data_IF_827745174160
#
_entry.id   IF_827745174160
#
_cell.length_a   1.000
_cell.length_b   1.000
_cell.length_c   1.000
_cell.angle_alpha   90.00
_cell.angle_beta   90.00
_cell.angle_gamma   90.00
#
_symmetry.space_group_name_H-M   'P 1'
#
loop_
_entity.id
_entity.type
_entity.pdbx_description
1 polymer ?
#
# COMPACT_ATOMS: atom_id res chain seq x y z
N UNK A 1 6.04 1.55 -8.33
CA UNK A 1 7.23 2.30 -7.18
C UNK A 1 6.95 2.01 -6.07
N UNK A 2 6.01 2.81 -4.95
CA UNK A 2 5.59 3.45 -3.89
C UNK A 2 4.77 1.94 -3.06
N UNK A 3 3.84 1.36 -3.88
CA UNK A 3 3.11 -0.16 -3.29
C UNK A 3 4.01 -1.46 -3.59
N UNK A 4 4.64 -1.30 -5.33
CA UNK A 4 5.22 -2.16 -5.61
C UNK A 4 6.39 -2.94 -5.30
N UNK A 5 6.87 -1.62 -4.91
CA UNK A 5 8.09 -2.12 -4.17
C UNK A 5 8.61 -1.56 -2.42
N UNK A 6 7.57 -1.48 -1.41
CA UNK A 6 7.31 -0.59 -0.42
C UNK A 6 8.12 0.23 -0.31
N UNK A 7 8.16 1.39 -1.07
CA UNK A 7 8.90 2.59 -0.97
C UNK A 7 8.29 3.69 0.14
N UNK A 8 9.12 4.20 0.63
CA UNK A 8 8.29 5.26 1.59
C UNK A 8 7.38 6.64 0.70
N UNK A 9 6.74 7.00 1.09
CA UNK A 9 5.95 8.52 0.00
C UNK A 9 6.58 9.27 0.36
N UNK A 10 7.87 9.59 0.83
CA UNK A 10 8.72 10.63 0.71
C UNK A 10 9.52 10.72 -0.41
N UNK A 11 9.36 9.32 -1.25
CA UNK A 11 10.38 9.89 -2.25
C UNK A 11 10.07 10.92 -2.96
N UNK A 12 8.96 11.10 -3.44
CA UNK A 12 7.96 12.47 -4.32
C UNK A 12 8.75 13.70 -3.39
N UNK A 13 9.33 13.60 -2.64
CA UNK A 13 9.55 15.05 -1.79
C UNK A 13 11.59 14.89 -2.49
N UNK A 14 11.72 13.86 -2.68
CA UNK A 14 13.32 13.65 -2.73
C UNK A 14 13.97 14.69 -4.12
N UNK A 15 15.35 15.24 -3.49
CA UNK A 15 15.44 16.50 -4.71
C UNK A 15 16.07 15.33 -6.05
N UNK A 16 17.01 14.61 -5.50
CA UNK A 16 17.54 13.96 -7.21
C UNK A 16 16.60 13.05 -8.13
N UNK A 17 15.65 12.04 -7.14
CA UNK A 17 14.20 11.96 -8.22
C UNK A 17 13.59 13.00 -8.49
N UNK A 18 12.89 14.13 -7.78
CA UNK A 18 12.87 15.33 -8.59
C UNK A 18 13.49 15.57 -9.90
N UNK A 19 14.72 16.14 -9.67
CA UNK A 19 15.67 16.28 -11.13
C UNK A 19 15.83 15.23 -11.74
N UNK A 20 15.68 14.20 -11.74
CA UNK A 20 15.84 12.75 -12.75
C UNK A 20 14.23 12.98 -13.33
N UNK A 21 13.07 12.70 -12.52
CA UNK A 21 11.97 13.31 -13.50
C UNK A 21 11.84 14.58 -14.48
N UNK A 22 12.21 15.61 -14.06
CA UNK A 22 12.81 16.60 -14.46
C UNK A 22 13.26 16.54 -15.96
N UNK A 23 14.60 15.59 -15.62
CA UNK A 23 14.76 15.22 -17.31
C UNK A 23 14.43 14.11 -18.25
N UNK A 24 13.43 13.76 -17.69
CA UNK A 24 12.63 12.77 -18.45
C UNK A 24 11.39 13.51 -18.79
N UNK A 25 10.67 13.91 -18.07
CA UNK A 25 9.43 14.77 -18.79
C UNK A 25 9.27 16.55 -17.99
N UNK A 26 9.63 17.30 -18.13
CA UNK A 26 10.10 18.56 -17.53
C UNK A 26 8.19 19.23 -17.44
N UNK A 27 7.63 18.44 -17.74
CA UNK A 27 6.00 18.79 -17.54
C UNK A 27 5.54 17.95 -16.63
N UNK A 28 5.71 16.94 -16.15
CA UNK A 28 5.37 16.28 -15.46
C UNK A 28 5.66 16.71 -13.65
N UNK A 29 4.68 16.67 -12.74
CA UNK A 29 5.06 17.06 -11.61
C UNK A 29 3.89 15.98 -10.65
N UNK A 30 4.82 15.35 -9.77
CA UNK A 30 4.68 14.09 -9.16
C UNK A 30 3.77 14.84 -8.17
N UNK A 31 2.65 14.08 -7.75
CA UNK A 31 1.51 14.46 -6.75
C UNK A 31 2.53 14.36 -5.43
N UNK A 32 1.72 15.44 -4.60
CA UNK A 32 2.15 15.59 -3.17
C UNK A 32 2.09 14.56 -2.41
N UNK A 33 2.97 14.10 -1.24
CA UNK A 33 3.21 13.28 -0.81
C UNK A 33 1.46 13.27 0.42
N UNK A 34 1.03 14.70 0.24
CA UNK A 34 -0.07 14.53 1.38
C UNK A 34 -1.33 14.34 0.41
N UNK A 35 -1.37 14.00 -0.68
CA UNK A 35 -2.17 13.57 -1.92
C UNK A 35 -2.46 12.50 -2.40
N UNK A 36 -0.81 11.60 -2.31
CA UNK A 36 -0.71 10.10 -1.74
C UNK A 36 -1.41 9.61 -1.09
N UNK A 37 -1.18 9.90 0.02
CA UNK A 37 -1.24 9.12 1.40
C UNK A 37 -3.02 9.71 1.53
N UNK A 38 -3.80 10.96 1.32
CA UNK A 38 -5.00 11.11 2.10
C UNK A 38 -5.98 10.26 0.65
N UNK A 39 -5.60 10.45 -0.66
CA UNK A 39 -6.75 10.27 -2.06
C UNK A 39 -6.03 8.96 -2.41
N UNK A 40 -4.73 8.77 -3.20
CA UNK A 40 -4.17 7.83 -4.05
C UNK A 40 -4.12 6.54 -3.42
N UNK A 41 -3.55 6.60 -2.09
CA UNK A 41 -3.46 5.28 -1.37
C UNK A 41 -4.68 4.69 -1.14
N UNK A 42 -5.50 5.32 -0.05
CA UNK A 42 -6.82 4.63 0.58
C UNK A 42 -7.98 4.08 -1.13
N UNK A 43 -7.85 4.87 -2.38
CA UNK A 43 -8.70 4.56 -3.59
C UNK A 43 -7.89 3.08 -3.79
N UNK A 44 -7.03 3.22 -3.91
CA UNK A 44 -5.43 1.86 -4.73
C UNK A 44 -6.25 0.58 -3.00
N UNK A 45 -6.45 0.61 -2.19
CA UNK A 45 -6.43 -0.33 -0.89
C UNK A 45 -8.06 -0.05 -1.23
N UNK A 46 -8.83 0.57 -1.34
CA UNK A 46 -10.27 -0.01 -1.39
C UNK A 46 -10.58 -0.65 -2.94
N UNK A 47 -9.85 -0.24 -4.40
CA UNK A 47 -10.21 -1.23 -5.07
C UNK A 47 -9.19 -2.62 -5.05
N UNK A 48 -8.39 -2.95 -4.45
CA UNK A 48 -7.58 -3.72 -3.81
C UNK A 48 -8.33 -4.77 -2.83
N UNK A 49 -8.70 -4.34 -1.95
CA UNK A 49 -10.55 -4.87 -1.20
C UNK A 49 -11.92 -5.84 -2.03
N UNK A 50 -12.02 -4.70 -3.05
CA UNK A 50 -13.10 -5.12 -3.64
C UNK A 50 -12.80 -6.32 -4.73
N UNK A 51 -11.67 -5.96 -5.21
CA UNK A 51 -11.32 -7.23 -5.97
C UNK A 51 -11.14 -9.08 -5.05
N UNK A 52 -10.07 -8.58 -4.24
CA UNK A 52 -10.34 -9.37 -3.40
C UNK A 52 -11.80 -10.23 -2.70
N UNK A 53 -12.37 -9.27 -2.20
CA UNK A 53 -13.80 -9.74 -1.94
C UNK A 53 -14.35 -10.82 -3.35
N UNK A 54 -14.62 -10.28 -4.23
CA UNK A 54 -14.87 -11.05 -5.30
C UNK A 54 -14.33 -12.04 -5.41
N UNK A 55 -12.95 -12.37 -5.44
CA UNK A 55 -12.28 -13.61 -5.33
C UNK A 55 -12.63 -14.79 -4.13
N UNK A 56 -12.92 -14.08 -3.23
CA UNK A 56 -13.44 -15.10 -1.89
C UNK A 56 -14.73 -15.27 -1.92
N UNK A 57 -15.71 -14.46 -2.78
CA UNK A 57 -17.03 -15.14 -3.00
C UNK A 57 -17.19 -16.16 -3.92
N UNK A 58 -16.19 -16.87 -4.50
CA UNK A 58 -16.12 -18.13 -5.12
C UNK A 58 -14.70 -18.90 -4.76
N UNK A 59 -14.25 -18.66 -3.41
CA UNK A 59 -13.59 -19.85 -2.30
C UNK A 59 -15.02 -20.59 -1.43
N UNK A 60 -14.07 -21.99 -1.62
CA UNK A 60 -15.08 -22.81 -0.68
C UNK A 60 -14.07 -22.96 0.24
N UNK A 61 -12.77 -23.23 0.52
CA UNK A 61 -12.44 -23.90 1.57
C UNK A 61 -11.38 -22.89 1.52
N UNK A 62 -10.79 -22.31 2.83
CA UNK A 62 -10.19 -21.24 3.65
C UNK A 62 -9.45 -21.65 4.98
N UNK A 63 -8.40 -21.01 4.80
CA UNK A 63 -7.78 -20.92 6.15
C UNK A 63 -7.12 -19.80 6.67
N UNK A 64 -7.71 -19.47 8.05
CA UNK A 64 -7.27 -18.61 8.55
C UNK A 64 -6.56 -18.42 9.86
N UNK A 65 -5.25 -17.81 9.26
CA UNK A 65 -4.30 -17.75 10.83
C UNK A 65 -3.98 -16.45 11.33
N UNK A 66 -3.95 -16.61 12.60
CA UNK A 66 -3.79 -15.20 13.65
C UNK A 66 -2.46 -15.34 14.44
N UNK A 67 -1.93 -13.90 14.13
CA UNK A 67 -0.27 -13.53 14.68
C UNK A 67 -0.64 -12.58 15.24
N UNK A 68 -0.23 -13.00 17.15
CA UNK A 68 -0.64 -11.47 17.79
C UNK A 68 0.36 -11.00 18.45
N UNK A 69 0.93 -10.12 18.73
CA UNK A 69 2.49 -9.61 18.96
C UNK A 69 2.28 -8.57 19.92
N UNK A 70 3.45 -8.01 20.87
CA UNK A 70 3.36 -7.24 21.21
C UNK A 70 4.26 -6.26 20.68
N UNK A 71 4.23 -4.45 20.28
CA UNK A 71 5.15 -3.91 19.72
C UNK A 71 6.44 -3.99 20.91
N UNK A 72 7.58 -3.15 20.53
CA UNK A 72 8.24 -2.23 21.04
C UNK A 72 7.76 -1.06 22.17
N UNK A 73 6.58 -0.60 21.68
CA UNK A 73 5.87 0.44 22.00
C UNK A 73 4.93 0.01 23.33
N UNK A 74 4.98 -1.13 23.63
CA UNK A 74 3.79 -1.72 24.56
C UNK A 74 2.42 -1.92 24.09
N UNK A 75 2.76 -1.86 22.58
CA UNK A 75 0.45 -2.14 22.12
C UNK A 75 0.89 -3.25 21.63
N UNK A 76 -0.33 -4.07 21.94
CA UNK A 76 -0.98 -4.94 21.26
C UNK A 76 -1.20 -4.81 19.81
N UNK A 77 -0.73 -5.94 18.54
CA UNK A 77 -1.39 -6.18 17.54
C UNK A 77 -1.91 -7.05 16.97
N UNK A 78 -2.68 -7.43 16.18
CA UNK A 78 -3.19 -8.63 15.84
C UNK A 78 -3.14 -8.53 14.49
N UNK A 79 -2.91 -9.83 13.66
CA UNK A 79 -2.34 -10.00 12.40
C UNK A 79 -3.42 -10.89 11.59
N UNK A 80 -4.74 -11.02 10.67
CA UNK A 80 -5.22 -12.08 10.27
C UNK A 80 -4.55 -12.18 8.96
N UNK A 81 -4.30 -13.60 8.31
CA UNK A 81 -3.93 -13.76 6.97
C UNK A 81 -5.07 -15.09 6.69
N UNK A 82 -5.68 -14.62 5.62
CA UNK A 82 -6.63 -15.42 5.19
C UNK A 82 -5.79 -16.42 3.60
N UNK A 83 -5.12 -17.84 3.84
CA UNK A 83 -5.23 -18.69 2.84
C UNK A 83 -6.88 -19.10 2.22
N UNK A 84 -6.52 -19.06 0.69
CA UNK A 84 -7.64 -20.18 0.06
C UNK A 84 -7.02 -20.75 -1.17
N UNK A 85 -8.13 -21.72 -1.44
CA UNK A 85 -7.68 -22.83 -2.95
C UNK A 85 -9.06 -22.78 -3.32
#
# INVERSE_FOLDING_TARGET
>A
MITTNLQPTSIVEDTGFNEFLRVIDPKYTPPSRRSIMRDHLPQLYESKCNELRKELEEVTHCSITTDCWTSRATEGNITVTCQYI
#
